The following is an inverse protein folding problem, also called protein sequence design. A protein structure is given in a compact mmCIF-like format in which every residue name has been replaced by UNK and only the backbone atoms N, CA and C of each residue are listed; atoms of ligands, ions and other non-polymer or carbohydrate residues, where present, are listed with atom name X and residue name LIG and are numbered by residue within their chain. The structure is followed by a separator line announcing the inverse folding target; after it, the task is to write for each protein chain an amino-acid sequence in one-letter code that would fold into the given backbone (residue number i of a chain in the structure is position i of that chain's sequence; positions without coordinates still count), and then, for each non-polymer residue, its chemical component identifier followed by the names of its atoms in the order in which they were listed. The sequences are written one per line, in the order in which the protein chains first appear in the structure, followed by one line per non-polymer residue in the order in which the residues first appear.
data_IF_606886428846
#
_entry.id   IF_606886428846
#
_cell.length_a   1.000
_cell.length_b   1.000
_cell.length_c   1.000
_cell.angle_alpha   90.00
_cell.angle_beta   90.00
_cell.angle_gamma   90.00
#
_symmetry.space_group_name_H-M   'P 1'
#
loop_
_entity.id
_entity.type
_entity.pdbx_description
1 polymer ?
#
# COMPACT_ATOMS: atom_id res chain seq x y z
N UNK A 1 3.02 -14.16 31.32
CA UNK A 1 3.75 -13.11 31.01
C UNK A 1 5.08 -13.23 29.79
N UNK A 2 4.31 -13.00 28.84
CA UNK A 2 4.96 -12.97 27.32
C UNK A 2 5.63 -11.69 26.89
N UNK A 3 6.86 -11.28 27.41
CA UNK A 3 7.60 -10.53 26.87
C UNK A 3 7.13 -10.37 25.49
N UNK A 4 6.16 -9.35 24.71
CA UNK A 4 6.34 -8.78 23.88
C UNK A 4 7.61 -8.07 22.89
N UNK A 5 8.26 -8.58 22.35
CA UNK A 5 9.41 -7.52 21.72
C UNK A 5 8.66 -7.24 20.59
N UNK A 6 9.22 -6.28 20.47
CA UNK A 6 8.49 -5.01 19.35
C UNK A 6 9.37 -5.52 17.82
N UNK A 7 9.31 -6.45 16.96
CA UNK A 7 9.93 -6.67 16.19
C UNK A 7 10.69 -5.67 15.64
N UNK A 8 12.01 -5.47 15.36
CA UNK A 8 13.01 -4.37 15.37
C UNK A 8 12.69 -4.52 13.88
N UNK A 9 11.59 -3.48 13.20
CA UNK A 9 12.00 -2.91 12.09
C UNK A 9 12.96 -2.71 11.20
N UNK A 10 13.50 -3.51 10.35
CA UNK A 10 14.93 -2.99 9.82
C UNK A 10 14.40 -2.15 8.57
N UNK A 11 15.20 -1.01 8.96
CA UNK A 11 15.00 0.19 8.04
C UNK A 11 15.66 -0.35 6.56
N UNK A 12 15.15 0.33 5.45
CA UNK A 12 15.17 0.15 4.05
C UNK A 12 16.15 0.57 3.82
N UNK A 13 17.40 -0.15 2.53
CA UNK A 13 18.18 0.05 2.43
C UNK A 13 17.79 0.59 0.79
N UNK A 14 17.61 1.85 0.80
CA UNK A 14 17.21 2.75 -0.60
C UNK A 14 18.17 2.30 -2.18
N UNK A 15 19.53 2.36 -1.74
CA UNK A 15 20.29 1.90 -2.84
C UNK A 15 20.21 0.81 -3.07
N UNK A 16 20.36 -0.15 -2.26
CA UNK A 16 20.41 -1.59 -2.66
C UNK A 16 18.53 -2.07 -3.60
N UNK A 17 17.21 -1.38 -2.44
CA UNK A 17 16.42 -1.32 -3.53
C UNK A 17 15.85 -0.82 -4.87
N UNK A 18 16.83 0.55 -4.71
CA UNK A 18 17.17 0.73 -6.36
C UNK A 18 17.54 0.24 -7.52
N UNK A 19 18.43 -0.37 -6.83
CA UNK A 19 19.27 -1.20 -7.36
C UNK A 19 19.00 -2.78 -7.79
N UNK A 20 17.97 -2.77 -7.11
CA UNK A 20 17.29 -4.05 -7.47
C UNK A 20 16.05 -3.74 -8.37
N UNK A 21 15.45 -3.25 -8.42
CA UNK A 21 14.12 -2.58 -9.34
C UNK A 21 14.92 -2.45 -10.63
N UNK A 22 16.49 -1.35 -10.92
CA UNK A 22 16.70 -1.78 -11.71
C UNK A 22 17.53 -3.04 -12.73
N UNK A 23 17.82 -4.02 -11.63
CA UNK A 23 18.07 -5.47 -12.45
C UNK A 23 16.50 -5.97 -12.75
N UNK A 24 15.53 -5.65 -12.05
CA UNK A 24 14.18 -5.75 -12.84
C UNK A 24 13.50 -5.51 -13.95
N UNK A 25 13.89 -4.48 -14.32
CA UNK A 25 13.60 -3.53 -15.41
C UNK A 25 14.60 -4.37 -16.80
N UNK A 26 16.14 -4.73 -16.32
CA UNK A 26 16.60 -4.84 -17.08
C UNK A 26 16.47 -6.65 -17.45
N UNK A 27 15.79 -7.70 -16.72
CA UNK A 27 15.55 -8.97 -16.99
C UNK A 27 14.47 -8.64 -17.83
N UNK A 28 13.07 -7.89 -17.76
CA UNK A 28 11.95 -7.24 -18.50
C UNK A 28 11.69 -6.46 -19.37
N UNK A 29 12.78 -6.27 -20.54
CA UNK A 29 12.51 -5.27 -21.16
C UNK A 29 11.25 -5.00 -22.29
N UNK A 30 10.54 -5.83 -22.30
CA UNK A 30 8.93 -5.83 -23.10
C UNK A 30 8.02 -5.64 -21.84
N UNK A 31 8.39 -5.24 -20.88
CA UNK A 31 7.32 -4.80 -19.42
C UNK A 31 6.21 -6.29 -19.63
N UNK A 32 6.39 -7.54 -19.54
CA UNK A 32 5.74 -8.39 -19.71
C UNK A 32 5.73 -9.16 -18.12
N UNK A 33 6.44 -8.67 -17.06
CA UNK A 33 5.61 -9.10 -15.69
C UNK A 33 4.17 -8.39 -15.71
N UNK A 34 3.53 -8.92 -14.84
CA UNK A 34 2.27 -8.22 -14.89
C UNK A 34 1.85 -6.89 -14.15
N UNK A 35 1.51 -5.69 -14.48
CA UNK A 35 1.22 -4.59 -13.95
C UNK A 35 2.79 -4.05 -14.39
N UNK A 36 3.87 -4.30 -15.17
CA UNK A 36 5.19 -4.04 -15.01
C UNK A 36 4.45 -2.52 -16.10
N UNK A 37 4.16 -3.10 -17.19
CA UNK A 37 3.75 -2.20 -18.21
C UNK A 37 3.12 -0.85 -17.75
N UNK A 38 2.65 -0.97 -16.61
CA UNK A 38 1.98 0.37 -15.88
C UNK A 38 3.00 1.12 -15.68
N UNK A 39 3.79 0.60 -14.17
CA UNK A 39 4.89 1.35 -13.93
C UNK A 39 6.29 1.84 -14.26
N UNK A 40 6.48 0.36 -15.09
CA UNK A 40 7.40 0.74 -16.03
C UNK A 40 9.25 0.33 -15.33
N UNK A 41 8.79 0.05 -13.90
CA UNK A 41 10.05 0.01 -13.35
C UNK A 41 10.53 1.45 -12.71
N UNK A 42 9.94 2.15 -12.73
CA UNK A 42 10.20 3.60 -12.22
C UNK A 42 9.74 3.75 -10.92
N UNK A 43 10.48 3.92 -10.39
CA UNK A 43 10.03 4.71 -8.84
C UNK A 43 10.20 6.52 -8.77
N UNK A 44 8.84 7.13 -8.02
CA UNK A 44 9.19 8.03 -7.45
C UNK A 44 10.01 8.54 -6.70
N UNK A 45 10.61 9.84 -6.88
CA UNK A 45 11.64 10.51 -5.96
C UNK A 45 11.30 10.35 -4.80
N UNK A 46 11.76 9.75 -3.76
CA UNK A 46 11.28 9.88 -2.22
C UNK A 46 11.01 11.12 -1.73
N UNK A 47 9.75 11.30 -0.89
CA UNK A 47 9.45 12.19 -0.75
C UNK A 47 10.27 12.99 0.75
N UNK A 48 10.42 14.14 0.39
CA UNK A 48 10.69 14.83 1.84
C UNK A 48 10.22 14.70 3.11
N UNK A 49 10.88 14.46 3.97
CA UNK A 49 10.51 14.58 5.36
C UNK A 49 9.19 15.76 5.86
N UNK A 50 9.05 16.67 5.25
CA UNK A 50 8.58 17.88 5.63
C UNK A 50 6.92 17.56 5.02
N UNK A 51 6.66 16.79 3.33
CA UNK A 51 5.93 16.30 2.55
C UNK A 51 4.63 14.95 3.67
N UNK A 52 5.97 13.97 4.36
CA UNK A 52 5.65 13.00 5.37
C UNK A 52 4.59 13.92 6.22
N UNK A 53 5.39 14.51 7.27
CA UNK A 53 4.98 15.27 8.23
C UNK A 53 3.63 16.07 7.65
N UNK A 54 3.65 16.48 6.43
CA UNK A 54 2.47 17.92 6.09
C UNK A 54 1.49 16.53 6.11
N UNK A 55 1.26 15.30 5.49
CA UNK A 55 0.60 14.57 5.23
C UNK A 55 -0.27 13.58 6.64
N UNK A 56 0.91 13.62 7.29
CA UNK A 56 0.58 12.84 9.23
C UNK A 56 -0.35 13.39 9.78
N UNK A 57 0.25 15.26 9.81
CA UNK A 57 -0.58 16.20 10.37
C UNK A 57 -2.04 16.58 9.84
N UNK A 58 -2.61 16.65 8.19
CA UNK A 58 -3.42 16.85 7.40
C UNK A 58 -4.44 15.76 8.08
N UNK A 59 -4.07 14.99 8.15
CA UNK A 59 -5.12 13.27 8.49
C UNK A 59 -4.92 12.84 10.18
N UNK A 60 -4.20 13.47 11.10
CA UNK A 60 -4.37 13.14 12.22
C UNK A 60 -3.46 11.85 12.29
N UNK A 61 -2.83 11.14 12.21
CA UNK A 61 -2.41 10.18 11.84
C UNK A 61 -0.52 10.16 11.74
N UNK A 62 -0.55 8.70 12.10
CA UNK A 62 1.10 8.75 11.97
C UNK A 62 1.41 7.37 11.08
N UNK A 63 2.21 7.59 9.89
CA UNK A 63 2.28 6.47 9.23
C UNK A 63 3.09 5.16 9.48
N UNK A 64 2.82 4.43 9.22
CA UNK A 64 3.50 3.07 9.72
C UNK A 64 5.15 2.67 9.65
N UNK A 65 5.71 2.47 10.61
CA UNK A 65 7.06 3.37 10.36
C UNK A 65 7.72 2.46 9.14
N UNK A 66 7.19 1.19 8.69
CA UNK A 66 8.16 1.03 7.33
C UNK A 66 7.72 1.66 6.07
N UNK A 67 6.28 1.68 5.79
CA UNK A 67 6.08 2.70 4.75
C UNK A 67 6.51 3.93 4.82
N UNK A 68 6.77 4.65 6.01
CA UNK A 68 7.17 6.19 6.35
C UNK A 68 8.36 6.01 5.79
N UNK A 69 9.26 5.00 5.83
CA UNK A 69 10.72 4.84 5.81
C UNK A 69 10.94 4.64 4.49
N UNK A 70 10.12 3.71 3.60
CA UNK A 70 10.07 3.89 2.49
C UNK A 70 10.24 4.90 1.60
N UNK A 71 9.07 6.00 2.28
CA UNK A 71 8.49 7.09 1.54
C UNK A 71 9.79 7.89 1.63
N UNK A 72 10.60 8.43 2.25
CA UNK A 72 11.56 9.09 2.75
C UNK A 72 13.15 8.39 2.39
N UNK A 73 13.65 7.00 2.39
CA UNK A 73 14.21 6.37 1.85
C UNK A 73 14.66 6.01 0.38
N UNK A 74 13.89 5.48 0.10
CA UNK A 74 13.75 4.60 -0.95
C UNK A 74 12.50 5.25 -2.64
N UNK A 75 11.39 5.86 -2.50
CA UNK A 75 10.59 6.31 -3.04
C UNK A 75 9.00 6.71 -2.81
N UNK A 76 8.63 7.61 -3.39
CA UNK A 76 7.38 8.00 -2.74
C UNK A 76 6.32 7.90 -3.31
N UNK A 77 6.31 6.42 -4.22
CA UNK A 77 5.34 5.87 -5.48
C UNK A 77 6.31 4.78 -6.77
N UNK A 78 5.64 5.15 -7.20
CA UNK A 78 5.85 4.33 -8.53
C UNK A 78 5.77 2.41 -8.84
N UNK A 79 6.98 1.92 -8.99
CA UNK A 79 7.30 0.60 -9.57
C UNK A 79 7.14 -0.30 -7.82
N UNK A 80 6.50 -0.58 -7.70
CA UNK A 80 5.76 -2.17 -7.03
C UNK A 80 5.31 -3.01 -7.53
N UNK A 81 4.86 -4.09 -6.76
CA UNK A 81 3.29 -5.20 -6.70
C UNK A 81 2.55 -4.54 -7.82
N UNK A 82 2.13 -5.37 -8.44
CA UNK A 82 1.19 -5.28 -9.71
C UNK A 82 1.17 -3.97 -10.20
N UNK A 83 0.71 -3.48 -10.26
CA UNK A 83 0.16 -1.89 -11.06
C UNK A 83 1.34 -0.72 -10.57
N UNK A 84 1.89 -1.16 -9.55
CA UNK A 84 2.66 -0.17 -8.51
C UNK A 84 2.48 0.40 -7.46
N UNK A 85 2.97 0.78 -7.06
CA UNK A 85 2.84 1.64 -5.54
C UNK A 85 2.30 3.20 -5.75
N UNK A 86 1.26 3.64 -5.16
CA UNK A 86 0.82 4.87 -4.67
C UNK A 86 1.25 5.63 -3.91
N UNK A 87 1.72 6.67 -4.21
CA UNK A 87 2.39 7.72 -2.90
C UNK A 87 1.06 8.17 -2.13
N UNK A 88 1.13 8.60 -0.52
CA UNK A 88 0.58 9.10 0.19
C UNK A 88 -0.97 10.26 -0.27
N UNK A 89 -0.13 11.21 -0.94
CA UNK A 89 -0.58 12.33 -1.93
C UNK A 89 -0.54 12.46 -3.06
N UNK A 90 -0.46 10.96 -3.86
CA UNK A 90 -0.23 10.85 -5.23
C UNK A 90 -2.26 11.14 -5.97
N UNK A 91 -2.08 12.01 -6.65
CA UNK A 91 -3.45 11.97 -7.53
C UNK A 91 -3.99 10.96 -8.16
N UNK A 92 -4.80 10.70 -8.48
CA UNK A 92 -5.60 9.51 -9.05
C UNK A 92 -6.24 9.94 -10.38
N UNK A 93 -6.33 9.76 -11.22
CA UNK A 93 -7.03 10.49 -12.65
C UNK A 93 -8.80 9.80 -11.83
N UNK A 94 -9.58 10.70 -12.59
CA UNK A 94 -11.35 10.66 -12.13
C UNK A 94 -12.02 9.02 -12.98
N UNK A 95 -11.50 8.93 -13.86
CA UNK A 95 -11.87 7.60 -14.93
C UNK A 95 -11.10 6.38 -14.15
N UNK A 96 -10.39 6.47 -13.52
CA UNK A 96 -9.81 5.22 -12.63
C UNK A 96 -10.84 4.94 -11.61
N UNK A 97 -10.63 3.43 -11.72
CA UNK A 97 -11.93 2.39 -10.95
C UNK A 97 -11.26 2.68 -9.21
N UNK A 98 -9.98 3.08 -8.90
CA UNK A 98 -9.96 3.29 -7.53
C UNK A 98 -9.74 4.85 -7.17
N UNK A 99 -10.17 5.41 -7.98
CA UNK A 99 -10.46 7.28 -7.64
C UNK A 99 -11.26 7.30 -6.13
N UNK A 100 -12.65 6.68 -6.01
CA UNK A 100 -13.66 6.98 -5.02
C UNK A 100 -12.99 6.31 -3.99
N UNK A 101 -12.53 4.97 -4.02
CA UNK A 101 -11.77 4.26 -3.07
C UNK A 101 -10.99 4.88 -2.34
N UNK A 102 -10.36 5.88 -3.31
CA UNK A 102 -8.72 6.89 -2.71
C UNK A 102 -9.31 8.21 -2.36
N UNK A 103 -10.29 9.04 -2.55
CA UNK A 103 -11.11 10.00 -2.22
C UNK A 103 -11.74 9.60 -0.68
N UNK A 104 -12.35 8.62 -0.49
CA UNK A 104 -12.63 7.91 0.43
C UNK A 104 -11.60 7.73 1.50
N UNK A 105 -10.46 7.18 1.21
CA UNK A 105 -9.25 7.03 2.19
C UNK A 105 -8.85 9.12 2.85
N UNK A 106 -8.89 9.06 1.65
CA UNK A 106 -8.20 10.60 2.23
C UNK A 106 -9.01 11.59 3.16
N UNK A 107 -10.59 11.61 3.42
CA UNK A 107 -11.66 12.01 3.82
C UNK A 107 -10.70 12.23 5.27
N UNK A 108 -11.57 14.02 6.02
CA UNK A 108 -10.99 13.71 7.29
C UNK A 108 -11.38 12.81 8.25
N UNK A 109 -10.67 12.26 9.07
CA UNK A 109 -10.68 11.69 10.41
C UNK A 109 -10.71 9.77 9.45
N UNK A 110 -10.99 10.00 8.50
CA UNK A 110 -10.85 8.31 7.62
C UNK A 110 -9.92 7.74 8.57
N UNK A 111 -8.55 8.15 8.09
CA UNK A 111 -7.17 7.10 8.33
C UNK A 111 -6.70 7.43 9.92
N UNK A 112 -7.49 8.09 10.66
CA UNK A 112 -7.20 8.59 12.08
C UNK A 112 -8.17 7.25 12.53
N UNK A 113 -9.44 6.55 12.23
CA UNK A 113 -10.48 5.99 12.73
C UNK A 113 -9.62 4.78 12.91
N UNK A 114 -9.99 3.94 13.85
CA UNK A 114 -9.46 2.15 13.83
C UNK A 114 -10.16 1.53 13.05
N UNK A 115 -9.16 0.79 12.05
CA UNK A 115 -9.21 -0.53 10.95
C UNK A 115 -9.96 -1.43 11.54
N UNK A 116 -11.51 -1.86 11.48
CA UNK A 116 -12.08 -2.55 12.11
C UNK A 116 -12.00 -4.10 12.36
N UNK A 117 -11.22 -4.21 11.80
CA UNK A 117 -10.90 -5.86 11.68
C UNK A 117 -9.60 -6.11 11.88
N UNK A 118 -9.37 -7.65 12.10
CA UNK A 118 -8.49 -8.13 12.73
C UNK A 118 -8.16 -9.83 11.93
N UNK A 119 -9.44 -10.27 11.34
CA UNK A 119 -9.45 -11.45 10.60
C UNK A 119 -10.10 -11.53 9.59
N UNK A 120 -9.40 -12.53 8.02
CA UNK A 120 -10.14 -12.50 6.73
C UNK A 120 -11.69 -11.74 7.05
N UNK A 121 -12.49 -10.54 6.22
CA UNK A 121 -14.10 -11.22 6.20
C UNK A 121 -14.11 -11.13 4.56
N UNK A 122 -14.99 -12.72 4.36
CA UNK A 122 -15.45 -13.15 2.97
C UNK A 122 -15.94 -12.22 1.99
N UNK A 123 -16.17 -12.32 1.14
CA UNK A 123 -16.96 -11.22 0.21
C UNK A 123 -18.03 -11.50 0.05
N UNK A 124 -19.43 -10.85 0.07
CA UNK A 124 -20.93 -11.36 -0.41
C UNK A 124 -21.27 -11.78 -1.37
N UNK A 125 -19.89 -12.49 -2.37
CA UNK A 125 -20.32 -12.58 -3.83
C UNK A 125 -20.96 -12.31 -4.78
N UNK A 126 -21.55 -12.45 -5.88
CA UNK A 126 -22.03 -11.94 -7.10
C UNK A 126 -23.06 -12.04 -6.65
N UNK A 127 -23.66 -10.21 -6.56
CA UNK A 127 -24.78 -9.84 -6.44
C UNK A 127 -25.11 -9.25 -4.87
N UNK A 128 -24.42 -9.77 -3.77
CA UNK A 128 -24.02 -9.19 -2.64
C UNK A 128 -23.64 -7.67 -1.98
N UNK A 129 -24.71 -7.73 -1.35
CA UNK A 129 -23.95 -5.88 -1.04
C UNK A 129 -22.84 -5.84 -0.40
N UNK A 130 -21.64 -5.18 -1.07
CA UNK A 130 -20.68 -5.34 -0.09
C UNK A 130 -20.08 -3.61 0.23
N UNK A 131 -19.94 -4.01 1.41
CA UNK A 131 -19.97 -2.27 2.36
C UNK A 131 -18.56 -2.07 1.58
N UNK A 132 -18.01 -1.13 1.23
CA UNK A 132 -17.00 -0.28 0.24
C UNK A 132 -15.87 0.33 1.51
N UNK A 133 -16.57 0.88 2.65
CA UNK A 133 -15.64 1.82 3.64
C UNK A 133 -15.08 0.75 4.26
N UNK A 134 -13.60 0.88 4.56
CA UNK A 134 -12.92 0.39 5.19
C UNK A 134 -11.88 1.23 5.83
N UNK A 135 -12.41 2.31 7.04
CA UNK A 135 -11.54 2.96 7.79
C UNK A 135 -9.84 2.66 8.51
N UNK A 136 -9.44 3.37 8.82
CA UNK A 136 -8.00 3.39 9.41
C UNK A 136 -7.11 2.51 8.45
N UNK A 137 -7.32 2.52 6.99
CA UNK A 137 -6.44 1.79 5.69
C UNK A 137 -6.47 2.37 4.83
N UNK A 138 -5.15 3.13 3.74
CA UNK A 138 -5.05 3.94 2.66
C UNK A 138 -4.80 2.82 1.80
N UNK A 139 -5.73 3.00 0.40
CA UNK A 139 -5.23 2.15 -0.91
C UNK A 139 -4.25 2.46 -1.27
N UNK A 140 -3.18 1.21 -1.61
CA UNK A 140 -1.65 1.81 -2.04
C UNK A 140 -1.02 1.50 -2.96
N UNK A 141 -2.16 0.57 -3.86
CA UNK A 141 -1.89 -0.18 -5.20
C UNK A 141 -2.83 -0.61 -5.63
N UNK A 142 -3.27 -1.02 -6.91
CA UNK A 142 -4.12 -2.07 -7.65
C UNK A 142 -3.58 -3.58 -8.17
N UNK A 143 -3.68 -4.73 -7.73
CA UNK A 143 -4.01 -5.97 -8.10
C UNK A 143 -4.40 -6.31 -9.30
N UNK A 144 -5.28 -5.41 -10.13
CA UNK A 144 -6.13 -5.85 -11.07
C UNK A 144 -7.27 -7.01 -11.35
N UNK A 145 -8.11 -6.52 -12.00
CA UNK A 145 -9.89 -7.88 -11.59
C UNK A 145 -10.48 -6.90 -10.72
N UNK A 146 -10.35 -5.41 -10.10
CA UNK A 146 -10.91 -4.37 -9.49
C UNK A 146 -10.28 -5.07 -7.67
N UNK A 147 -9.22 -5.73 -7.40
CA UNK A 147 -8.55 -5.42 -6.26
C UNK A 147 -7.55 -4.75 -6.32
N UNK A 148 -7.55 -4.47 -4.55
CA UNK A 148 -6.52 -3.30 -4.09
C UNK A 148 -5.40 -3.80 -3.27
N UNK A 149 -5.26 -3.11 -3.21
CA UNK A 149 -3.69 -3.21 -2.06
C UNK A 149 -4.16 -2.34 -0.68
N UNK A 150 -4.15 -2.65 0.36
CA UNK A 150 -4.77 -1.84 1.59
C UNK A 150 -3.66 -1.62 2.51
N UNK A 151 -3.02 -0.49 2.84
CA UNK A 151 -2.29 -0.36 3.95
C UNK A 151 -3.18 -0.15 5.08
N UNK A 152 -2.60 -0.93 5.77
CA UNK A 152 -3.33 -0.54 7.94
C UNK A 152 -2.78 0.10 8.08
N UNK A 153 -3.08 1.57 8.38
CA UNK A 153 -2.67 2.80 8.86
C UNK A 153 -2.92 2.89 10.44
N UNK A 154 -4.04 2.96 10.84
CA UNK A 154 -4.31 2.91 12.31
C UNK A 154 -4.59 1.87 13.46
N UNK A 155 -5.15 1.14 14.31
CA UNK A 155 -5.82 0.03 14.67
C UNK A 155 -4.27 -1.01 14.74
N UNK A 156 -4.54 -2.21 15.61
CA UNK A 156 -4.02 -3.51 15.78
C UNK A 156 -3.09 -4.19 14.94
N UNK A 157 -4.09 -3.80 13.75
CA UNK A 157 -2.82 -4.19 11.93
C UNK A 157 -2.04 -3.32 11.66
N UNK A 158 -1.33 -2.55 11.93
CA UNK A 158 -0.97 -1.07 11.50
C UNK A 158 0.50 -1.76 10.88
N UNK A 159 0.61 -1.17 9.65
CA UNK A 159 1.65 -1.55 8.98
C UNK A 159 1.10 -2.85 7.94
N UNK A 160 0.39 -3.46 8.07
CA UNK A 160 -0.03 -4.73 7.56
C UNK A 160 -1.15 -4.01 6.20
N UNK A 161 -0.27 -5.00 4.87
CA UNK A 161 -0.95 -4.51 3.50
C UNK A 161 -2.13 -5.30 3.40
N UNK A 162 -3.36 -5.56 3.71
CA UNK A 162 -4.69 -6.25 2.99
C UNK A 162 -4.99 -6.33 1.63
N UNK A 163 -5.28 -7.28 1.16
CA UNK A 163 -5.96 -7.95 0.05
C UNK A 163 -7.26 -7.30 -0.21
N UNK A 164 -7.79 -6.30 -1.17
CA UNK A 164 -9.31 -5.97 -1.20
C UNK A 164 -9.94 -6.47 -2.27
N UNK A 165 -10.31 -7.45 -2.34
CA UNK A 165 -10.72 -8.27 -3.79
C UNK A 165 -12.35 -8.34 -3.24
N UNK A 166 -13.28 -7.09 -3.19
CA UNK A 166 -14.64 -7.04 -2.16
C UNK A 166 -15.60 -7.61 -2.40
N UNK A 167 -15.85 -8.16 -4.04
CA UNK A 167 -16.54 -9.18 -4.31
C UNK A 167 -16.23 -10.50 -4.16
N UNK A 168 -15.40 -11.06 -4.07
CA UNK A 168 -15.19 -12.21 -4.00
C UNK A 168 -14.14 -12.62 -3.01
N UNK A 169 -12.83 -12.36 -2.79
CA UNK A 169 -12.42 -12.91 -1.85
C UNK A 169 -12.67 -12.09 -0.80
N UNK A 170 -13.09 -10.87 -0.72
CA UNK A 170 -13.25 -10.24 0.17
C UNK A 170 -12.15 -9.30 0.95
N UNK A 171 -12.02 -8.92 1.88
CA UNK A 171 -10.76 -8.41 2.53
C UNK A 171 -10.04 -9.59 3.28
N UNK A 172 -8.79 -9.97 3.24
CA UNK A 172 -7.66 -10.58 3.42
C UNK A 172 -6.51 -10.14 4.11
N UNK A 173 -5.97 -10.88 5.61
CA UNK A 173 -4.74 -9.69 5.69
C UNK A 173 -3.76 -10.99 5.21
N UNK A 174 -2.64 -9.49 4.84
CA UNK A 174 -1.41 -9.82 4.34
C UNK A 174 -0.35 -9.51 5.49
N UNK A 175 1.21 -9.99 5.15
CA UNK A 175 2.26 -8.90 5.42
C UNK A 175 2.48 -7.85 5.69
N UNK A 176 3.43 -7.68 6.60
CA UNK A 176 3.67 -5.88 6.70
C UNK A 176 4.50 -5.83 5.56
N UNK A 177 4.24 -4.49 5.25
CA UNK A 177 4.53 -3.57 3.95
C UNK A 177 6.00 -4.00 3.73
N UNK A 178 6.61 -4.19 4.51
CA UNK A 178 8.70 -4.71 4.65
C UNK A 178 8.32 -5.64 3.81
N UNK A 179 7.65 -6.63 4.20
CA UNK A 179 7.42 -7.97 3.56
C UNK A 179 6.81 -8.26 2.31
N UNK A 180 5.71 -7.80 2.36
CA UNK A 180 5.13 -7.60 1.19
C UNK A 180 5.74 -6.70 -0.15
N UNK A 181 6.17 -5.90 0.04
CA UNK A 181 7.04 -5.14 -0.96
C UNK A 181 8.30 -5.41 -1.50
N UNK A 182 9.11 -6.10 -0.18
CA UNK A 182 10.49 -7.11 -0.62
C UNK A 182 10.04 -8.37 -1.10
N UNK A 183 9.20 -8.97 -1.57
CA UNK A 183 8.70 -10.44 -1.86
C UNK A 183 8.28 -9.99 -3.09
N UNK A 184 7.92 -8.95 -3.81
CA UNK A 184 7.87 -8.45 -5.28
C UNK A 184 8.91 -8.25 -5.58
N UNK A 185 10.15 -7.61 -4.63
CA UNK A 185 11.12 -7.49 -5.41
C UNK A 185 12.19 -9.18 -5.70
N UNK A 186 11.66 -10.16 -4.90
CA UNK A 186 12.38 -11.05 -5.04
C UNK A 186 12.41 -12.22 -6.05
N UNK A 187 10.31 -11.59 -6.54
CA UNK A 187 9.68 -12.38 -7.58
C UNK A 187 10.60 -12.09 -9.68
#
# INVERSE_FOLDING_TARGET
MNTDTPARYQRWDGPAVRSRVAALALADPGHRRFGAAGHGYRLHPPLPEEAIRRFERAHGIVLPAAYRDFLGAVAGGGAGPDHGLLGPAEQVDEEEALYDLRAECLRDGFLAAPFPHTTARPGPGLGGDADYSVTGSLVIGEQGCGAFSRLVVTGSGAGQVWTDDRVWGGLTPGPDFGAWYTAWLAS
#
